data_IF_630364906947
#
_entry.id   IF_630364906947
#
_cell.length_a   1.000
_cell.length_b   1.000
_cell.length_c   1.000
_cell.angle_alpha   90.00
_cell.angle_beta   90.00
_cell.angle_gamma   90.00
#
_symmetry.space_group_name_H-M   'P 1'
#
loop_
_entity.id
_entity.type
_entity.pdbx_description
1 polymer ?
#
# COMPACT_ATOMS: atom_id res chain seq x y z
N UNK A 1 3.77 -9.87 -10.70
CA UNK A 1 2.57 -10.54 -9.63
C UNK A 1 1.35 -11.16 -10.37
N UNK A 2 1.11 -12.31 -10.10
CA UNK A 2 -0.15 -12.81 -10.52
C UNK A 2 -1.19 -12.77 -9.40
N UNK A 3 -2.62 -11.92 -9.45
CA UNK A 3 -3.64 -11.60 -9.15
C UNK A 3 -4.72 -12.82 -8.67
N UNK A 4 -5.66 -12.96 -8.11
CA UNK A 4 -6.54 -13.96 -8.04
C UNK A 4 -8.00 -13.12 -7.76
N UNK A 5 -9.10 -13.74 -8.22
CA UNK A 5 -10.42 -13.55 -7.92
C UNK A 5 -10.14 -13.12 -6.47
N UNK A 6 -10.88 -11.75 -6.04
CA UNK A 6 -11.09 -11.94 -4.39
C UNK A 6 -9.63 -11.01 -3.65
N UNK A 7 -8.84 -11.17 -4.88
CA UNK A 7 -7.69 -9.97 -3.97
C UNK A 7 -8.10 -8.62 -3.64
N UNK A 8 -7.42 -8.16 -2.89
CA UNK A 8 -7.71 -6.62 -2.70
C UNK A 8 -6.18 -6.09 -2.08
N UNK A 9 -6.59 -4.88 -3.25
CA UNK A 9 -5.32 -4.07 -3.05
C UNK A 9 -5.58 -2.70 -2.08
N UNK A 10 -4.98 -2.10 -1.48
CA UNK A 10 -5.02 -0.95 -0.82
C UNK A 10 -3.84 0.02 -0.81
N UNK A 11 -4.22 0.61 -2.04
CA UNK A 11 -3.08 1.78 -2.53
C UNK A 11 -3.69 2.83 -2.15
N UNK A 12 -2.26 3.74 -1.82
CA UNK A 12 -2.31 4.99 -1.17
C UNK A 12 -0.56 5.92 -1.60
N UNK A 13 -0.99 7.43 -1.88
CA UNK A 13 0.41 7.82 -1.54
C UNK A 13 0.55 7.39 -0.20
N UNK A 14 2.27 7.35 0.17
CA UNK A 14 1.94 7.50 1.73
C UNK A 14 1.15 8.40 2.37
N UNK A 15 1.19 7.87 3.57
CA UNK A 15 0.31 8.82 5.02
C UNK A 15 -1.00 9.70 4.64
N UNK A 16 -1.62 8.78 3.22
CA UNK A 16 -2.89 8.95 2.96
C UNK A 16 -3.86 7.80 3.84
N UNK A 17 -3.46 7.46 4.96
CA UNK A 17 -4.32 6.60 6.03
C UNK A 17 -4.96 4.75 5.31
N UNK A 18 -3.14 4.36 4.63
CA UNK A 18 -2.96 3.45 4.41
C UNK A 18 -3.32 2.40 5.84
N UNK A 19 -2.73 2.37 6.86
CA UNK A 19 -2.73 1.24 8.01
C UNK A 19 -4.59 1.80 8.41
N UNK A 20 -5.12 2.48 8.66
CA UNK A 20 -6.60 2.59 8.78
C UNK A 20 -7.39 1.73 7.72
N UNK A 21 -6.96 1.66 6.25
CA UNK A 21 -7.77 1.10 4.72
C UNK A 21 -7.58 -0.29 5.48
N UNK A 22 -6.17 -0.66 5.75
CA UNK A 22 -5.70 -2.42 6.00
C UNK A 22 -6.52 -2.49 6.64
N UNK A 23 -6.45 -2.12 8.03
CA UNK A 23 -7.28 -2.36 9.44
C UNK A 23 -9.13 -3.02 8.74
N UNK A 24 -9.46 -2.10 8.17
CA UNK A 24 -11.10 -1.30 7.75
C UNK A 24 -11.41 -2.74 6.56
N UNK A 25 -10.43 -3.11 5.58
CA UNK A 25 -10.40 -4.47 4.89
C UNK A 25 -10.57 -5.34 5.33
N UNK A 26 -9.24 -5.35 6.48
CA UNK A 26 -8.97 -7.61 7.24
C UNK A 26 -10.41 -7.41 8.07
N UNK A 27 -10.87 -6.38 9.00
CA UNK A 27 -12.69 -6.64 9.71
C UNK A 27 -13.46 -6.75 8.85
N UNK A 28 -13.36 -5.99 8.14
CA UNK A 28 -14.59 -6.67 6.92
C UNK A 28 -14.51 -8.09 6.19
N UNK A 29 -13.19 -8.08 5.84
CA UNK A 29 -12.76 -9.72 5.37
C UNK A 29 -13.27 -10.71 6.66
N UNK A 30 -13.11 -10.28 7.94
CA UNK A 30 -13.33 -11.36 9.39
C UNK A 30 -14.31 -10.98 10.07
N UNK A 31 -15.94 -10.62 9.58
CA UNK A 31 -16.78 -10.26 9.81
C UNK A 31 -16.63 -9.47 11.22
N UNK A 32 -16.11 -8.24 11.34
CA UNK A 32 -15.70 -7.46 12.48
C UNK A 32 -14.87 -8.18 13.45
N UNK A 33 -14.39 -9.59 13.47
CA UNK A 33 -13.69 -9.89 14.26
C UNK A 33 -12.14 -9.29 14.48
N UNK A 34 -12.12 -8.52 15.62
CA UNK A 34 -10.77 -7.70 15.39
C UNK A 34 -10.09 -8.53 16.67
N UNK A 35 -10.10 -10.17 16.95
CA UNK A 35 -8.95 -10.97 17.28
C UNK A 35 -7.99 -11.33 16.01
N UNK A 36 -9.28 -11.50 15.23
CA UNK A 36 -8.54 -11.73 13.46
C UNK A 36 -7.48 -10.76 12.93
N UNK A 37 -7.38 -9.73 13.30
CA UNK A 37 -6.64 -8.50 13.18
C UNK A 37 -5.34 -8.67 14.08
N UNK A 38 -4.38 -8.16 13.35
CA UNK A 38 -2.95 -8.03 14.20
C UNK A 38 -2.76 -6.32 14.06
N UNK A 39 -2.25 -5.53 15.37
CA UNK A 39 -2.09 -4.40 15.56
C UNK A 39 -0.84 -4.36 14.21
N UNK A 40 -0.31 -2.60 14.08
CA UNK A 40 0.88 -2.30 13.40
C UNK A 40 1.87 -2.69 14.18
N UNK A 41 3.33 -3.06 14.20
CA UNK A 41 3.45 -3.18 12.94
C UNK A 41 3.38 -4.56 12.30
N UNK A 42 2.63 -5.90 13.16
CA UNK A 42 2.56 -7.09 12.83
C UNK A 42 1.26 -7.03 11.91
N UNK A 43 0.34 -6.21 10.93
CA UNK A 43 -0.37 -6.13 10.39
C UNK A 43 -0.04 -6.08 9.03
N UNK A 44 1.46 -6.20 8.88
CA UNK A 44 1.96 -6.06 7.99
C UNK A 44 2.57 -7.96 6.91
N UNK A 45 2.04 -8.38 8.09
CA UNK A 45 1.92 -9.84 7.63
C UNK A 45 0.68 -10.59 7.62
N UNK A 46 -0.31 -9.42 7.48
CA UNK A 46 -1.39 -9.80 6.98
C UNK A 46 -1.92 -9.05 5.47
N UNK A 47 -1.70 -7.88 5.30
CA UNK A 47 -1.65 -6.77 4.26
C UNK A 47 -0.06 -6.41 3.95
N UNK A 48 0.81 -7.28 3.26
CA UNK A 48 1.92 -7.30 2.83
C UNK A 48 2.16 -6.23 1.53
N UNK A 49 3.47 -5.83 1.72
CA UNK A 49 3.55 -4.59 0.85
C UNK A 49 4.87 -5.00 -0.38
N UNK A 50 4.02 -5.63 -1.51
CA UNK A 50 4.82 -6.62 -2.25
C UNK A 50 6.50 -5.44 -2.80
N UNK A 51 6.43 -4.29 -3.12
CA UNK A 51 7.28 -3.55 -3.18
C UNK A 51 8.54 -3.70 -2.24
N UNK A 52 8.49 -3.61 -1.19
CA UNK A 52 9.19 -3.87 -0.08
C UNK A 52 9.85 -5.70 0.18
N UNK A 53 8.76 -6.32 0.14
CA UNK A 53 9.33 -7.91 -0.03
C UNK A 53 10.29 -8.05 -1.08
N UNK A 54 9.86 -7.27 -2.72
CA UNK A 54 10.76 -7.63 -3.36
C UNK A 54 12.44 -6.82 -3.17
N UNK A 55 12.30 -5.46 -2.56
CA UNK A 55 13.77 -5.14 -2.57
C UNK A 55 14.56 -5.78 -1.38
N UNK A 56 13.59 -6.36 -0.31
CA UNK A 56 14.61 -6.88 0.71
C UNK A 56 15.03 -8.26 0.51
N UNK A 57 14.10 -9.02 -0.74
CA UNK A 57 14.92 -9.97 -1.04
C UNK A 57 16.02 -9.85 -1.83
N UNK A 58 15.96 -8.69 -2.45
CA UNK A 58 17.38 -8.49 -3.67
C UNK A 58 18.56 -7.82 -2.90
N UNK A 59 18.25 -6.95 -2.21
CA UNK A 59 18.99 -6.61 -1.07
C UNK A 59 19.89 -7.00 0.12
N UNK A 60 19.19 -7.80 0.60
CA UNK A 60 19.68 -8.53 1.77
C UNK A 60 20.01 -9.90 1.55
N UNK A 61 19.58 -10.76 0.52
CA UNK A 61 19.84 -11.85 0.13
C UNK A 61 19.09 -12.85 1.16
N UNK A 62 17.57 -12.63 0.78
CA UNK A 62 16.83 -13.60 1.89
C UNK A 62 15.41 -13.59 0.97
N UNK A 63 14.70 -15.03 1.77
CA UNK A 63 13.36 -15.10 1.30
C UNK A 63 12.82 -13.91 1.91
N UNK A 64 12.16 -12.93 1.38
CA UNK A 64 11.08 -12.40 2.24
C UNK A 64 10.13 -12.78 2.89
N UNK A 65 9.85 -12.67 3.77
CA UNK A 65 9.19 -13.08 4.97
C UNK A 65 7.52 -13.27 4.71
N UNK A 66 7.18 -12.10 3.91
CA UNK A 66 5.46 -12.29 3.11
C UNK A 66 5.36 -12.11 2.00
N UNK A 67 6.44 -13.06 1.19
CA UNK A 67 6.27 -13.22 -0.44
C UNK A 67 7.82 -13.82 -0.62
N UNK A 68 7.31 -14.99 -1.69
CA UNK A 68 8.08 -16.02 -2.36
C UNK A 68 8.28 -15.18 -3.57
N UNK A 69 9.97 -15.09 -3.65
CA UNK A 69 10.31 -14.15 -4.95
C UNK A 69 10.20 -14.22 -6.19
N UNK A 70 10.06 -16.24 -5.93
CA UNK A 70 9.72 -16.87 -7.89
C UNK A 70 8.19 -16.95 -7.98
N UNK A 71 7.12 -16.52 -7.17
CA UNK A 71 5.49 -16.60 -7.64
C UNK A 71 4.98 -15.97 -6.81
N UNK A 72 5.60 -14.63 -5.96
CA UNK A 72 4.59 -13.69 -5.59
C UNK A 72 3.57 -13.71 -4.55
N UNK A 73 3.86 -15.55 -3.88
CA UNK A 73 2.72 -15.81 -2.97
C UNK A 73 3.36 -15.65 -1.23
N UNK A 74 2.54 -14.97 -0.51
CA UNK A 74 3.59 -15.28 0.70
C UNK A 74 3.72 -16.51 1.23
N UNK A 75 5.29 -16.31 1.91
CA UNK A 75 5.92 -18.07 1.98
C UNK A 75 5.20 -18.23 3.42
N UNK A 76 4.21 -19.22 3.23
CA UNK A 76 4.48 -20.36 4.58
C UNK A 76 4.25 -19.64 5.63
N UNK A 77 3.39 -18.33 5.71
CA UNK A 77 2.95 -18.19 7.28
C UNK A 77 1.68 -19.09 7.26
N UNK A 78 1.34 -20.13 8.22
CA UNK A 78 0.08 -20.02 8.58
C UNK A 78 -1.09 -18.92 8.55
N UNK A 79 -1.05 -17.52 8.87
CA UNK A 79 -1.79 -17.01 9.39
C UNK A 79 -1.98 -15.96 7.91
N UNK A 80 -1.37 -16.45 7.00
CA UNK A 80 -2.43 -15.69 5.20
C UNK A 80 -3.37 -17.09 4.82
N UNK A 81 -4.65 -16.48 4.44
CA UNK A 81 -5.45 -17.34 4.59
C UNK A 81 -5.03 -18.30 3.13
N UNK A 82 -4.36 -19.72 3.20
CA UNK A 82 -4.78 -19.91 2.43
C UNK A 82 -5.55 -20.91 2.20
N UNK A 83 -6.10 -21.49 0.76
CA UNK A 83 -7.25 -21.80 0.00
C UNK A 83 -7.81 -21.00 -1.40
N UNK A 84 -8.51 -21.77 -2.21
CA UNK A 84 -9.18 -21.33 -3.39
C UNK A 84 -9.96 -20.09 -2.86
N UNK A 85 -10.82 -20.11 -1.51
CA UNK A 85 -11.65 -19.21 -1.18
C UNK A 85 -11.12 -17.80 -0.36
N UNK A 86 -9.93 -18.07 0.26
CA UNK A 86 -9.08 -17.22 0.85
C UNK A 86 -8.94 -15.86 0.14
N UNK A 87 -9.58 -14.80 0.65
CA UNK A 87 -9.04 -13.19 0.12
C UNK A 87 -8.20 -12.92 0.59
N UNK A 88 -6.94 -12.65 -0.23
CA UNK A 88 -5.84 -11.95 0.34
C UNK A 88 -5.87 -10.37 0.14
N UNK A 89 -5.01 -9.33 1.09
CA UNK A 89 -5.00 -8.45 0.87
C UNK A 89 -3.52 -7.68 0.81
N UNK A 90 -3.53 -6.83 0.19
CA UNK A 90 -2.14 -6.20 -0.24
C UNK A 90 -1.79 -4.75 -0.08
N UNK A 91 -0.80 -4.29 0.26
CA UNK A 91 -0.73 -2.97 0.45
C UNK A 91 0.52 -2.33 -1.29
N UNK A 92 -0.31 -0.92 -1.37
CA UNK A 92 0.85 -0.61 -2.39
C UNK A 92 0.94 1.00 -1.94
N UNK A 93 2.29 1.74 -2.75
CA UNK A 93 2.49 2.98 -2.39
C UNK A 93 3.00 3.30 -4.19
N UNK A 94 2.88 1.98 -5.02
CA UNK A 94 3.35 2.45 -6.08
C UNK A 94 1.96 3.44 -7.04
N UNK A 95 3.09 4.19 -7.78
CA UNK A 95 1.89 5.41 -8.54
C UNK A 95 1.32 4.15 -9.92
N UNK A 96 0.21 4.52 -10.91
CA UNK A 96 -0.06 3.40 -11.64
C UNK A 96 0.74 2.52 -12.07
N UNK A 97 1.24 3.31 -12.83
CA UNK A 97 2.71 2.77 -13.98
C UNK A 97 3.46 1.78 -13.11
N UNK A 98 3.40 1.85 -12.11
CA UNK A 98 4.78 0.62 -11.52
C UNK A 98 3.40 0.33 -10.29
N UNK A 99 2.20 0.04 -10.77
CA UNK A 99 1.49 -0.78 -9.69
C UNK A 99 2.37 -2.46 -9.99
N UNK A 100 1.86 -3.29 -8.78
CA UNK A 100 2.63 -4.47 -8.73
C UNK A 100 2.27 -5.64 -9.72
N UNK A 101 1.13 -6.13 -10.00
CA UNK A 101 0.44 -6.09 -10.86
C UNK A 101 0.21 -5.45 -12.16
N UNK A 102 0.43 -6.01 -13.57
CA UNK A 102 0.16 -6.21 -14.98
C UNK A 102 -0.90 -5.74 -14.90
N UNK A 103 -1.80 -5.34 -15.94
CA UNK A 103 -3.09 -5.10 -16.42
C UNK A 103 -3.42 -6.50 -16.89
N UNK A 104 -2.92 -7.33 -17.36
CA UNK A 104 -2.80 -8.87 -18.24
C UNK A 104 -2.76 -9.41 -17.05
N UNK A 105 -2.21 -9.33 -16.01
CA UNK A 105 -2.19 -10.69 -15.14
C UNK A 105 -3.11 -10.01 -13.63
N UNK A 106 -3.83 -8.87 -14.04
CA UNK A 106 -5.00 -8.15 -12.74
C UNK A 106 -6.54 -9.01 -13.36
N UNK A 107 -6.81 -9.81 -12.22
CA UNK A 107 -8.15 -10.72 -12.09
C UNK A 107 -9.00 -9.60 -12.56
N UNK A 108 -10.20 -9.98 -13.40
CA UNK A 108 -11.42 -9.31 -13.34
C UNK A 108 -12.26 -9.27 -11.99
N UNK A 109 -11.98 -9.90 -10.53
CA UNK A 109 -12.53 -9.96 -9.84
C UNK A 109 -11.62 -9.25 -8.29
N UNK A 110 -10.68 -8.87 -8.85
CA UNK A 110 -9.52 -8.11 -8.07
C UNK A 110 -10.36 -6.96 -7.63
N UNK A 111 -10.13 -6.16 -6.64
CA UNK A 111 -10.55 -5.06 -5.99
C UNK A 111 -9.37 -4.05 -5.62
N UNK A 112 -9.70 -3.15 -5.93
CA UNK A 112 -8.23 -2.10 -5.68
C UNK A 112 -9.09 -0.76 -5.25
N UNK A 113 -8.58 -0.48 -3.42
CA UNK A 113 -9.36 0.77 -2.81
C UNK A 113 -7.76 1.63 -3.32
N UNK A 114 -8.20 2.82 -3.71
CA UNK A 114 -7.34 3.99 -3.47
C UNK A 114 -7.74 5.29 -2.95
N UNK A 115 -7.18 5.44 -1.78
CA UNK A 115 -6.91 6.14 -0.73
C UNK A 115 -6.29 7.86 -1.32
N UNK A 116 -7.19 8.65 -1.53
CA UNK A 116 -6.49 9.98 -1.45
C UNK A 116 -6.45 11.11 -0.01
N UNK A 117 -5.80 11.85 0.00
CA UNK A 117 -6.31 12.78 1.22
C UNK A 117 -5.67 14.25 0.86
N UNK A 118 -5.85 15.44 1.14
CA UNK A 118 -5.76 16.91 1.05
C UNK A 118 -3.51 16.96 1.44
N UNK A 119 -3.55 17.62 0.25
CA UNK A 119 -1.82 17.62 0.03
C UNK A 119 -1.17 18.05 1.05
N UNK A 120 -2.00 18.88 1.99
CA UNK A 120 -1.29 19.90 2.98
C UNK A 120 -1.08 18.71 4.39
N UNK A 121 -2.32 18.03 4.37
CA UNK A 121 -2.36 16.86 5.59
C UNK A 121 -1.26 15.93 5.24
N UNK A 122 -1.16 15.65 4.19
CA UNK A 122 0.02 14.59 3.55
C UNK A 122 1.36 14.74 4.01
N UNK A 123 1.50 16.58 3.60
CA UNK A 123 3.34 17.08 3.58
C UNK A 123 3.31 16.78 5.13
N UNK A 124 2.30 17.50 5.92
CA UNK A 124 2.72 17.21 7.72
C UNK A 124 2.93 16.32 7.99
N UNK A 125 2.17 15.14 7.70
CA UNK A 125 2.30 13.51 7.92
C UNK A 125 3.43 12.97 7.35
N UNK A 126 3.78 13.49 6.07
CA UNK A 126 5.47 12.68 5.76
C UNK A 126 6.63 13.39 6.64
N UNK A 127 6.21 14.42 6.36
CA UNK A 127 7.91 15.37 7.48
C UNK A 127 7.53 14.75 8.82
N UNK A 128 6.63 14.41 9.36
CA UNK A 128 6.84 13.72 10.54
C UNK A 128 7.30 12.37 10.64
N UNK A 129 7.06 11.60 9.84
CA UNK A 129 7.02 10.15 9.16
C UNK A 129 8.42 10.13 9.15
N UNK A 130 9.10 10.92 7.76
CA UNK A 130 10.86 11.48 7.57
C UNK A 130 11.76 11.61 8.33
N UNK A 131 10.92 12.67 9.70
CA UNK A 131 11.70 13.26 10.65
C UNK A 131 11.99 11.93 11.98
N UNK A 132 10.82 11.10 11.89
CA UNK A 132 11.04 10.20 13.20
C UNK A 132 11.93 8.58 13.03
N UNK A 133 12.22 8.48 11.66
CA UNK A 133 12.09 6.83 11.20
C UNK A 133 13.49 7.33 11.32
N UNK A 134 14.66 6.38 11.28
CA UNK A 134 16.06 6.79 10.92
C UNK A 134 16.49 5.71 9.55
N UNK A 135 15.84 5.18 8.84
CA UNK A 135 15.98 5.00 7.54
C UNK A 135 16.17 6.12 6.71
N UNK A 136 15.12 7.20 7.10
CA UNK A 136 14.94 8.51 5.90
C UNK A 136 16.15 9.42 6.72
N UNK A 137 17.18 9.50 7.75
CA UNK A 137 17.85 10.26 7.66
C UNK A 137 17.86 12.04 7.23
N UNK A 138 16.68 12.23 8.05
CA UNK A 138 16.30 13.18 7.11
C UNK A 138 16.20 14.62 8.31
N UNK A 139 17.10 15.42 8.32
CA UNK A 139 17.31 16.56 9.42
C UNK A 139 17.17 18.08 8.69
N UNK A 140 16.51 18.03 7.90
CA UNK A 140 15.70 19.51 7.43
C UNK A 140 14.93 19.96 8.22
N UNK A 141 14.62 21.11 8.28
CA UNK A 141 13.18 21.74 8.87
C UNK A 141 12.05 21.85 8.22
N UNK A 142 11.18 22.21 8.41
CA UNK A 142 9.66 22.31 7.99
C UNK A 142 9.20 22.30 6.56
N UNK A 143 9.92 24.08 6.60
CA UNK A 143 9.74 24.83 5.20
C UNK A 143 11.20 24.17 4.17
N UNK A 144 11.78 24.02 4.66
CA UNK A 144 12.69 22.60 3.32
C UNK A 144 11.58 21.56 3.24
N UNK A 145 11.06 20.58 3.83
CA UNK A 145 10.48 19.57 3.44
C UNK A 145 9.61 20.04 2.24
N UNK A 146 8.34 20.89 2.83
CA UNK A 146 7.26 21.94 1.89
C UNK A 146 7.87 21.65 0.68
N UNK A 147 8.97 22.49 0.55
CA UNK A 147 9.92 22.90 -0.69
C UNK A 147 10.13 21.69 -1.79
N UNK A 148 10.84 20.50 -0.86
CA UNK A 148 10.75 18.82 -1.35
C UNK A 148 9.70 18.32 -1.71
N UNK A 149 8.39 18.42 -1.09
CA UNK A 149 7.37 17.76 -1.16
C UNK A 149 6.53 18.49 -2.55
N UNK A 150 6.89 19.76 -3.17
CA UNK A 150 5.75 20.28 -3.69
C UNK A 150 6.68 20.46 -5.24
N UNK A 151 8.34 19.76 -5.39
CA UNK A 151 8.94 18.85 -5.82
C UNK A 151 9.05 18.35 -6.35
N UNK A 152 8.44 16.80 -5.55
CA UNK A 152 8.48 15.90 -5.40
C UNK A 152 9.48 15.09 -5.38
N UNK A 153 10.45 15.90 -4.41
CA UNK A 153 11.97 15.47 -4.32
C UNK A 153 12.07 14.62 -2.70
N UNK A 154 10.88 13.63 -2.25
CA UNK A 154 10.12 12.93 -1.44
C UNK A 154 10.19 11.37 -2.00
N UNK A 155 9.88 10.89 -0.82
CA UNK A 155 10.04 9.30 -1.03
C UNK A 155 8.53 9.03 -1.73
N UNK A 156 8.49 8.27 -2.47
CA UNK A 156 7.25 7.87 -3.52
C UNK A 156 6.81 9.12 -4.65
N UNK A 157 7.60 9.76 -4.71
CA UNK A 157 7.81 11.48 -5.67
C UNK A 157 6.68 12.01 -5.66
N UNK A 158 6.21 12.81 -6.84
CA UNK A 158 5.28 13.79 -6.75
C UNK A 158 3.50 13.28 -6.21
N UNK A 159 3.64 13.55 -5.28
CA UNK A 159 2.45 13.81 -4.69
C UNK A 159 0.77 13.41 -5.75
N UNK A 160 0.69 14.91 -6.44
CA UNK A 160 0.33 15.25 -7.50
C UNK A 160 -0.17 14.38 -8.68
N UNK A 161 1.47 14.17 -8.96
CA UNK A 161 1.83 13.03 -10.42
C UNK A 161 0.54 11.34 -10.48
N UNK A 162 1.60 11.30 -8.80
CA UNK A 162 0.29 9.87 -8.30
C UNK A 162 -1.23 10.00 -8.46
N UNK A 163 -1.17 10.90 -7.31
CA UNK A 163 -2.91 11.62 -7.48
C UNK A 163 -3.53 11.47 -8.52
N UNK A 164 -3.36 12.29 -9.88
CA UNK A 164 -4.10 12.11 -10.87
C UNK A 164 -3.88 11.06 -11.54
N UNK A 165 -2.35 10.13 -11.68
CA UNK A 165 -2.69 8.89 -12.44
C UNK A 165 -3.42 7.79 -11.86
N UNK A 166 -3.58 7.83 -10.57
CA UNK A 166 -4.59 6.90 -9.94
C UNK A 166 -6.02 7.48 -10.19
N UNK A 167 -6.59 8.81 -10.00
CA UNK A 167 -7.74 9.20 -10.29
C UNK A 167 -8.26 9.25 -11.98
N UNK A 168 -7.53 9.18 -12.54
CA UNK A 168 -7.62 9.39 -14.64
C UNK A 168 -7.97 7.60 -14.29
N UNK A 169 -7.21 6.82 -13.79
CA UNK A 169 -8.11 5.71 -13.63
C UNK A 169 -8.83 4.94 -13.18
N UNK A 170 -9.12 5.44 -11.63
CA UNK A 170 -10.26 5.22 -11.80
C UNK A 170 -11.85 5.50 -12.66
N UNK A 171 -11.75 6.48 -12.60
CA UNK A 171 -12.77 6.76 -13.94
C UNK A 171 -12.93 5.57 -14.96
N UNK A 172 -12.01 5.08 -15.25
CA UNK A 172 -11.92 4.07 -15.94
C UNK A 172 -12.13 2.04 -16.00
N UNK A 173 -11.58 2.47 -14.60
CA UNK A 173 -11.99 0.93 -13.78
C UNK A 173 -12.88 0.94 -12.72
N UNK A 174 -13.66 0.38 -13.08
CA UNK A 174 -14.76 -0.18 -11.55
C UNK A 174 -14.40 -1.12 -10.76
N UNK A 175 -13.00 -1.56 -10.94
CA UNK A 175 -12.33 -2.39 -9.86
C UNK A 175 -11.46 -2.02 -8.55
N UNK A 176 -11.43 -0.09 -8.72
CA UNK A 176 -10.78 1.02 -8.10
C UNK A 176 -12.23 1.50 -7.42
N UNK A 177 -12.53 1.10 -6.39
CA UNK A 177 -12.99 2.04 -5.13
C UNK A 177 -12.08 3.23 -4.84
N UNK A 178 -12.06 4.29 -5.41
CA UNK A 178 -11.64 5.82 -4.85
C UNK A 178 -12.45 6.30 -3.80
N UNK A 179 -11.34 6.50 -3.27
CA UNK A 179 -12.06 7.37 -1.67
C UNK A 179 -11.22 8.45 -0.94
N UNK A 180 -11.81 9.38 -0.07
CA UNK A 180 -11.03 10.55 0.39
C UNK A 180 -10.68 9.93 1.43
N UNK A 181 -9.77 10.09 2.31
CA UNK A 181 -9.49 10.37 4.02
C UNK A 181 -10.25 10.70 4.93
N UNK A 182 -10.73 11.99 4.34
CA UNK A 182 -11.28 12.87 4.77
C UNK A 182 -12.65 12.61 5.45
N UNK A 183 -13.62 11.51 4.27
CA UNK A 183 -14.72 10.88 4.00
C UNK A 183 -14.92 9.61 4.78
N UNK A 184 -13.99 9.18 5.66
CA UNK A 184 -13.21 7.79 6.37
C UNK A 184 -14.14 7.81 7.62
#
# INVERSE_FOLDING_TARGET
FLSRAGDVFVCTYPKCGTTWMQQIVLLLLHGGDATKVKPHPALQSQAPWPEVCYLRTKRFGGPCPYLDARSLRPPHDAAYAHGPDARRVFKTHAPRGLFPVADANLDPKAKIVYIARNPKDVCCSLYAHASALPPFEYAGDFDHFVGNFVEGKVEHGSWKDHHVDWYVHAQRDERVYYVHFEAL
#
